data_IF_155408369847
#
_entry.id   IF_155408369847
#
_cell.length_a   1.000
_cell.length_b   1.000
_cell.length_c   1.000
_cell.angle_alpha   90.00
_cell.angle_beta   90.00
_cell.angle_gamma   90.00
#
_symmetry.space_group_name_H-M   'P 1'
#
loop_
_entity.id
_entity.type
_entity.pdbx_description
1 polymer ?
#
# COMPACT_ATOMS: atom_id res chain seq x y z
N UNK A 1 -5.07 19.07 -1.86
CA UNK A 1 -4.68 17.42 -2.18
C UNK A 1 -4.30 16.98 -3.43
N UNK A 2 -5.06 17.67 -5.09
CA UNK A 2 -4.15 17.32 -5.62
C UNK A 2 -2.76 17.27 -6.56
N UNK A 3 -2.62 18.66 -6.01
CA UNK A 3 -0.84 19.12 -5.85
C UNK A 3 -0.35 18.36 -5.12
N UNK A 4 -0.37 17.68 -4.19
CA UNK A 4 0.54 16.38 -3.42
C UNK A 4 0.44 15.58 -4.30
N UNK A 5 -0.51 14.30 -4.78
CA UNK A 5 -0.89 13.67 -5.41
C UNK A 5 -0.16 13.23 -7.04
N UNK A 6 -0.05 14.42 -7.47
CA UNK A 6 0.71 14.99 -8.63
C UNK A 6 2.52 15.24 -8.38
N UNK A 7 2.85 15.85 -7.36
CA UNK A 7 4.01 15.75 -6.86
C UNK A 7 4.64 14.26 -6.92
N UNK A 8 3.39 13.49 -5.60
CA UNK A 8 4.45 12.15 -5.34
C UNK A 8 3.98 11.10 -6.68
N UNK A 9 3.40 11.25 -7.65
CA UNK A 9 3.22 10.70 -8.99
C UNK A 9 4.54 10.80 -9.81
N UNK A 10 4.73 12.20 -10.06
CA UNK A 10 6.24 13.15 -10.86
C UNK A 10 7.06 12.38 -10.08
N UNK A 11 7.67 12.62 -8.64
CA UNK A 11 8.85 11.95 -8.05
C UNK A 11 9.05 10.56 -8.42
N UNK A 12 7.73 9.56 -8.04
CA UNK A 12 7.53 8.36 -8.43
C UNK A 12 8.04 7.60 -10.39
N UNK A 13 7.61 8.74 -10.83
CA UNK A 13 7.60 8.55 -12.14
C UNK A 13 9.20 8.37 -12.29
N UNK A 14 10.02 9.41 -12.06
CA UNK A 14 11.73 9.69 -11.90
C UNK A 14 12.48 8.56 -11.77
N UNK A 15 11.75 8.38 -10.36
CA UNK A 15 12.53 6.85 -9.36
C UNK A 15 12.47 6.09 -10.31
N UNK A 16 11.10 5.73 -10.84
CA UNK A 16 11.33 4.23 -11.51
C UNK A 16 11.88 4.18 -12.77
N UNK A 17 12.03 5.44 -13.88
CA UNK A 17 13.02 5.78 -14.61
C UNK A 17 14.32 5.87 -14.40
N UNK A 18 14.89 5.80 -13.22
CA UNK A 18 16.29 5.89 -12.56
C UNK A 18 16.67 4.43 -12.86
N UNK A 19 15.08 3.38 -11.73
CA UNK A 19 15.76 2.10 -11.25
C UNK A 19 15.86 1.30 -12.62
N UNK A 20 14.69 1.69 -14.14
CA UNK A 20 14.52 0.99 -15.25
C UNK A 20 15.92 1.44 -16.30
N UNK A 21 16.88 2.39 -15.82
CA UNK A 21 18.12 2.58 -16.79
C UNK A 21 18.90 1.45 -15.68
N UNK A 22 18.55 1.32 -14.73
CA UNK A 22 19.55 0.50 -13.43
C UNK A 22 19.64 -0.73 -14.44
N UNK A 23 18.23 -1.48 -14.88
CA UNK A 23 18.52 -2.73 -15.09
C UNK A 23 18.55 -2.92 -16.55
N UNK A 24 17.99 -1.85 -17.46
CA UNK A 24 17.99 -1.99 -18.99
C UNK A 24 18.96 -1.91 -19.70
N UNK A 25 19.85 -0.82 -18.92
CA UNK A 25 21.33 -0.27 -19.23
C UNK A 25 20.65 0.64 -20.84
N UNK A 26 19.15 0.89 -20.38
CA UNK A 26 18.51 1.90 -21.81
C UNK A 26 17.61 2.89 -20.79
N UNK A 27 17.48 4.33 -21.18
CA UNK A 27 16.51 5.67 -21.16
C UNK A 27 15.58 5.14 -21.74
N UNK A 28 14.26 4.47 -20.99
CA UNK A 28 12.59 5.38 -20.60
C UNK A 28 12.33 6.64 -19.92
N UNK A 29 11.50 7.16 -20.91
CA UNK A 29 11.03 8.26 -20.31
C UNK A 29 9.54 8.19 -20.94
N UNK A 30 8.81 8.16 -19.19
CA UNK A 30 7.22 8.06 -19.64
C UNK A 30 6.94 8.90 -19.43
N UNK A 31 5.82 9.37 -20.40
CA UNK A 31 4.84 10.49 -20.43
C UNK A 31 3.75 10.01 -19.90
N UNK A 32 3.96 10.08 -18.90
CA UNK A 32 2.94 9.77 -17.95
C UNK A 32 1.61 11.04 -17.79
N UNK A 33 0.27 10.65 -17.99
CA UNK A 33 -0.84 11.39 -17.99
C UNK A 33 -1.06 11.55 -16.41
N UNK A 34 -0.81 12.69 -15.78
CA UNK A 34 -0.96 13.09 -14.40
C UNK A 34 -2.68 12.84 -13.49
N UNK A 35 -3.51 12.69 -14.66
CA UNK A 35 -4.95 13.17 -14.27
C UNK A 35 -5.38 11.28 -14.38
N UNK A 36 -4.54 10.60 -14.58
CA UNK A 36 -4.82 8.56 -15.29
C UNK A 36 -4.02 8.34 -13.53
N UNK A 37 -3.07 8.82 -12.53
CA UNK A 37 -2.69 8.52 -11.89
C UNK A 37 -2.95 9.92 -10.50
N UNK A 38 -3.84 10.46 -10.64
CA UNK A 38 -4.34 11.45 -9.44
C UNK A 38 -6.16 12.02 -9.64
N UNK A 39 -6.60 12.05 -7.94
CA UNK A 39 -7.66 12.32 -8.40
C UNK A 39 -8.71 11.65 -8.43
N UNK A 40 -9.66 11.65 -9.29
CA UNK A 40 -10.78 10.47 -9.61
C UNK A 40 -10.23 9.33 -10.13
N UNK A 41 -9.39 9.27 -10.83
CA UNK A 41 -8.43 7.98 -11.05
C UNK A 41 -7.63 6.83 -10.21
N UNK A 42 -8.13 7.31 -8.63
CA UNK A 42 -7.29 7.11 -7.68
C UNK A 42 -8.33 5.71 -7.15
N UNK A 43 -10.01 6.00 -7.81
CA UNK A 43 -10.75 5.54 -6.84
C UNK A 43 -12.24 5.35 -7.83
N UNK A 44 -12.13 6.20 -8.79
CA UNK A 44 -13.27 6.12 -9.52
C UNK A 44 -14.45 7.39 -9.10
N UNK A 45 -14.16 7.58 -7.58
CA UNK A 45 -15.05 8.67 -6.91
C UNK A 45 -14.69 10.27 -7.40
N UNK A 46 -15.21 10.90 -7.12
CA UNK A 46 -14.65 12.55 -7.47
C UNK A 46 -13.90 12.52 -5.78
N UNK A 47 -13.07 13.30 -6.09
CA UNK A 47 -12.21 13.48 -4.75
C UNK A 47 -13.09 14.50 -3.60
N UNK A 48 -13.84 15.35 -4.29
CA UNK A 48 -14.72 16.36 -3.51
C UNK A 48 -15.82 15.25 -2.65
N UNK A 49 -16.22 14.47 -3.45
CA UNK A 49 -17.02 12.92 -2.36
C UNK A 49 -15.99 12.85 -1.36
N UNK A 50 -14.92 12.42 -1.88
CA UNK A 50 -14.15 11.62 -0.75
C UNK A 50 -13.85 12.48 0.39
N UNK A 51 -13.35 13.71 0.16
CA UNK A 51 -13.25 14.75 1.18
C UNK A 51 -14.40 15.52 2.08
N UNK A 52 -15.18 14.50 1.71
CA UNK A 52 -16.72 15.17 1.69
C UNK A 52 -17.04 13.92 3.69
N UNK A 53 -16.59 12.84 3.01
CA UNK A 53 -16.39 11.71 4.29
C UNK A 53 -16.16 12.44 5.95
N UNK A 54 -15.07 12.89 5.96
CA UNK A 54 -14.87 12.96 7.38
C UNK A 54 -15.80 14.04 7.74
N UNK A 55 -16.63 15.07 7.02
CA UNK A 55 -17.63 15.53 7.90
C UNK A 55 -19.04 14.87 7.90
N UNK A 56 -19.23 14.07 6.98
CA UNK A 56 -20.28 12.83 7.46
C UNK A 56 -19.94 12.71 8.65
N UNK A 57 -18.97 11.79 9.04
CA UNK A 57 -18.17 11.01 10.13
C UNK A 57 -18.77 12.25 11.36
N UNK A 58 -18.56 13.60 11.30
CA UNK A 58 -18.77 14.32 12.42
C UNK A 58 -20.33 14.42 12.84
N UNK A 59 -20.84 14.76 11.49
CA UNK A 59 -22.88 14.49 11.65
C UNK A 59 -23.06 13.54 12.20
N UNK A 60 -22.58 12.34 11.53
CA UNK A 60 -23.21 11.33 12.07
C UNK A 60 -23.12 11.03 13.69
N UNK A 61 -21.61 11.33 14.33
CA UNK A 61 -21.59 11.06 15.55
C UNK A 61 -22.15 12.00 16.32
N UNK A 62 -22.21 13.43 15.69
CA UNK A 62 -23.21 14.00 16.51
C UNK A 62 -24.76 13.78 16.65
N UNK A 63 -24.88 13.09 15.52
CA UNK A 63 -26.37 13.08 15.50
C UNK A 63 -26.68 11.79 16.33
N UNK A 64 -26.26 11.45 16.71
CA UNK A 64 -26.02 9.54 18.01
C UNK A 64 -25.42 10.47 19.28
N UNK A 65 -25.98 11.23 19.31
CA UNK A 65 -25.52 12.06 21.03
C UNK A 65 -23.93 12.16 21.33
N UNK A 66 -22.88 11.63 20.81
CA UNK A 66 -21.19 11.80 21.21
C UNK A 66 -21.15 13.58 21.16
N UNK A 67 -20.37 13.92 22.42
CA UNK A 67 -19.66 14.93 22.66
C UNK A 67 -19.15 15.39 21.09
N UNK A 68 -19.02 16.34 20.88
CA UNK A 68 -18.33 17.58 19.95
C UNK A 68 -17.03 17.03 19.45
N UNK A 69 -16.32 17.57 20.76
CA UNK A 69 -14.51 17.19 20.74
C UNK A 69 -14.61 15.36 20.05
N UNK A 70 -15.17 14.47 20.39
CA UNK A 70 -14.48 13.17 19.98
C UNK A 70 -15.91 12.99 18.81
N UNK A 71 -16.85 13.72 18.22
CA UNK A 71 -17.02 13.82 17.30
C UNK A 71 -15.82 14.65 15.97
N UNK A 72 -15.47 15.31 16.25
CA UNK A 72 -14.64 16.07 15.87
C UNK A 72 -13.37 15.74 15.99
N UNK A 73 -12.41 14.45 16.42
CA UNK A 73 -11.25 14.15 16.71
C UNK A 73 -11.62 12.62 15.57
N UNK A 74 -12.88 11.58 15.22
CA UNK A 74 -13.28 11.20 14.40
C UNK A 74 -13.17 11.46 13.09
N UNK A 75 -13.70 12.59 12.90
CA UNK A 75 -13.43 13.46 11.87
C UNK A 75 -12.59 13.60 10.84
N UNK A 76 -11.41 13.93 12.11
CA UNK A 76 -9.89 14.36 12.17
C UNK A 76 -8.96 13.20 11.65
N UNK A 77 -9.40 12.47 12.51
CA UNK A 77 -8.10 11.04 12.11
C UNK A 77 -8.93 10.77 10.69
N UNK A 78 -10.20 10.49 10.70
CA UNK A 78 -10.72 9.98 8.99
C UNK A 78 -10.04 10.65 7.88
N UNK A 79 -9.54 12.28 8.44
CA UNK A 79 -9.40 13.28 7.20
C UNK A 79 -7.78 13.22 6.85
N UNK A 80 -7.24 12.87 8.03
CA UNK A 80 -6.16 12.07 7.89
C UNK A 80 -5.68 10.94 7.71
N UNK A 81 -6.73 9.92 7.39
CA UNK A 81 -6.17 8.48 6.77
C UNK A 81 -6.50 9.20 4.94
N UNK A 82 -7.52 9.40 4.68
CA UNK A 82 -7.53 9.94 3.64
C UNK A 82 -6.64 10.41 2.60
N UNK A 83 -5.87 11.51 3.43
CA UNK A 83 -4.91 12.05 2.42
C UNK A 83 -3.84 11.25 2.84
N UNK A 84 -2.89 10.60 3.41
CA UNK A 84 -2.32 9.58 3.51
C UNK A 84 -2.69 8.41 2.63
N UNK A 85 -3.71 8.46 2.30
CA UNK A 85 -3.65 7.09 1.64
C UNK A 85 -4.15 7.19 0.18
N UNK A 86 -4.69 8.75 -0.23
CA UNK A 86 -4.56 9.49 -1.52
C UNK A 86 -2.84 9.48 -1.94
N UNK A 87 -1.68 9.72 -1.66
CA UNK A 87 -0.45 10.28 -1.69
C UNK A 87 -0.12 8.36 -2.16
N UNK A 88 -0.79 7.86 -1.18
CA UNK A 88 -0.12 6.12 -1.60
C UNK A 88 -0.37 5.29 -2.57
N UNK A 89 -2.23 5.46 -3.16
CA UNK A 89 -2.80 5.63 -4.35
C UNK A 89 -2.04 6.14 -5.44
N UNK A 90 -1.51 7.46 -5.60
CA UNK A 90 -1.06 8.08 -6.48
C UNK A 90 -0.04 7.81 -6.74
N UNK A 91 0.60 6.90 -6.00
CA UNK A 91 2.56 6.43 -5.92
C UNK A 91 1.87 4.79 -6.72
N UNK A 92 1.34 4.29 -5.86
CA UNK A 92 0.42 2.89 -6.70
C UNK A 92 0.25 2.68 -7.68
N UNK A 93 -0.24 3.45 -8.68
CA UNK A 93 -1.10 4.10 -10.10
C UNK A 93 -0.39 4.43 -10.78
N UNK A 94 0.69 5.09 -9.98
CA UNK A 94 1.94 5.86 -10.66
C UNK A 94 2.93 5.15 -11.00
N UNK A 95 3.33 3.70 -10.22
CA UNK A 95 4.12 2.18 -10.61
C UNK A 95 3.44 1.57 -11.69
N UNK A 96 2.62 1.13 -11.58
CA UNK A 96 1.49 0.26 -12.36
C UNK A 96 1.44 0.78 -13.75
N UNK A 97 1.27 2.60 -14.00
CA UNK A 97 1.15 3.12 -15.01
C UNK A 97 2.71 2.97 -15.56
N UNK A 98 3.86 3.55 -14.97
CA UNK A 98 5.04 3.28 -15.85
C UNK A 98 5.54 1.92 -15.88
N UNK A 99 5.72 1.23 -14.93
CA UNK A 99 5.55 -0.24 -15.34
C UNK A 99 5.48 -1.01 -16.48
N UNK A 100 4.19 -0.49 -16.66
CA UNK A 100 3.38 -1.13 -17.67
C UNK A 100 3.83 -0.92 -18.84
N UNK A 101 4.56 0.42 -18.97
CA UNK A 101 5.11 0.66 -20.21
C UNK A 101 6.73 0.68 -20.30
N UNK A 102 7.33 -0.26 -19.36
CA UNK A 102 8.81 -0.80 -19.49
C UNK A 102 8.83 -1.74 -19.89
N UNK A 103 10.03 -2.06 -20.76
CA UNK A 103 9.86 -3.53 -21.82
C UNK A 103 10.65 -4.03 -20.87
N UNK A 104 10.70 -5.40 -20.63
CA UNK A 104 11.25 -6.58 -19.98
C UNK A 104 11.41 -6.14 -18.40
N UNK A 105 10.22 -5.42 -17.85
CA UNK A 105 9.87 -5.42 -16.63
C UNK A 105 9.03 -6.49 -16.79
N UNK A 106 8.43 -7.22 -15.43
CA UNK A 106 7.42 -8.65 -15.27
C UNK A 106 7.35 -8.19 -14.08
N UNK A 107 8.02 -8.53 -12.86
CA UNK A 107 8.16 -8.48 -11.72
C UNK A 107 8.41 -7.07 -10.99
N UNK A 108 8.37 -7.58 -9.65
CA UNK A 108 8.69 -5.98 -8.74
C UNK A 108 8.80 -6.78 -7.22
N UNK A 109 9.68 -5.92 -6.30
CA UNK A 109 9.65 -6.13 -5.21
C UNK A 109 9.63 -4.94 -3.69
N UNK A 110 9.14 -5.37 -2.84
CA UNK A 110 9.27 -4.52 -1.95
C UNK A 110 10.64 -4.03 -1.37
N UNK A 111 11.03 -2.75 -1.13
CA UNK A 111 12.28 -2.40 -0.57
C UNK A 111 11.81 -2.01 0.85
N UNK A 112 12.19 -1.75 2.04
CA UNK A 112 12.00 -1.66 3.64
C UNK A 112 13.08 0.04 3.36
N UNK A 113 12.36 0.55 4.42
CA UNK A 113 13.22 2.54 4.60
C UNK A 113 13.44 2.66 5.38
N UNK A 114 13.59 1.80 6.52
CA UNK A 114 14.06 2.03 8.02
C UNK A 114 13.83 1.32 8.73
N UNK A 115 14.15 1.28 10.17
CA UNK A 115 14.71 0.17 11.22
C UNK A 115 13.07 -0.46 11.84
N UNK A 116 12.07 0.41 12.05
CA UNK A 116 10.71 0.20 12.20
C UNK A 116 9.90 -0.24 11.05
N UNK A 117 9.47 -1.27 10.18
CA UNK A 117 9.00 -1.68 9.37
C UNK A 117 7.94 -2.80 10.30
N UNK A 118 6.39 -2.84 9.80
CA UNK A 118 5.38 -3.53 10.18
C UNK A 118 5.41 -4.64 9.43
N UNK A 119 5.24 -5.98 10.38
CA UNK A 119 5.53 -7.47 9.98
C UNK A 119 4.76 -7.43 8.49
N UNK A 120 4.26 -7.05 8.01
CA UNK A 120 3.17 -7.04 6.46
C UNK A 120 4.30 -6.29 5.66
N UNK A 121 4.59 -5.73 5.40
CA UNK A 121 5.57 -5.10 5.37
C UNK A 121 7.26 -5.79 5.03
N UNK A 122 7.75 -6.52 5.86
CA UNK A 122 8.53 -7.44 6.16
C UNK A 122 8.38 -8.85 4.85
N UNK A 123 6.80 -8.98 5.33
CA UNK A 123 7.00 -10.26 4.76
C UNK A 123 6.63 -9.77 3.14
N UNK A 124 6.13 -8.74 2.77
CA UNK A 124 6.11 -8.37 1.41
C UNK A 124 7.32 -8.41 0.35
N UNK A 125 8.20 -7.90 1.50
CA UNK A 125 9.43 -7.57 1.08
C UNK A 125 10.27 -9.04 0.36
N UNK A 126 10.18 -10.12 1.08
CA UNK A 126 10.84 -11.24 0.79
C UNK A 126 9.70 -12.01 -0.42
N UNK A 127 9.03 -11.18 -0.88
CA UNK A 127 8.21 -11.68 -1.88
C UNK A 127 8.07 -11.27 -3.35
N UNK A 128 7.67 -11.81 -4.16
CA UNK A 128 8.12 -11.01 -5.87
C UNK A 128 6.53 -10.70 -5.93
N UNK A 129 6.17 -9.76 -6.78
CA UNK A 129 4.88 -9.59 -7.12
C UNK A 129 4.82 -8.92 -8.79
N UNK A 130 3.73 -9.55 -9.74
CA UNK A 130 3.54 -9.14 -10.80
C UNK A 130 3.30 -7.61 -10.93
N UNK A 131 3.99 -6.92 -12.33
CA UNK A 131 3.62 -5.46 -12.34
C UNK A 131 2.26 -5.09 -12.66
N UNK A 132 1.22 -5.86 -12.46
CA UNK A 132 -0.27 -5.35 -13.12
C UNK A 132 -0.33 -5.72 -11.83
N UNK A 133 -0.15 -6.33 -10.76
CA UNK A 133 -0.64 -6.54 -9.44
C UNK A 133 -0.35 -5.89 -7.97
N UNK A 134 0.42 -5.03 -8.30
CA UNK A 134 0.93 -4.00 -7.65
C UNK A 134 0.04 -3.10 -6.91
N UNK A 135 -1.00 -3.32 -6.08
CA UNK A 135 -1.36 -2.60 -4.74
C UNK A 135 -2.95 -2.11 -4.88
N UNK A 136 -3.22 -1.59 -3.57
CA UNK A 136 -2.59 -1.15 -2.27
C UNK A 136 -2.48 -2.79 -1.70
N UNK A 137 -1.40 -1.90 -1.02
CA UNK A 137 -1.57 -2.98 -0.02
C UNK A 137 -2.25 -2.12 1.54
N UNK A 138 -2.55 -1.05 2.71
CA UNK A 138 -3.11 -0.42 3.30
C UNK A 138 -2.50 0.84 3.65
N UNK A 139 -3.32 1.71 4.42
CA UNK A 139 -2.98 3.28 4.67
C UNK A 139 -1.72 2.70 5.45
N UNK A 140 -0.47 3.82 5.41
CA UNK A 140 0.46 3.83 6.18
C UNK A 140 1.88 3.49 5.91
N UNK A 141 1.80 1.93 4.53
CA UNK A 141 3.36 1.46 4.20
C UNK A 141 4.08 2.78 3.21
N UNK A 142 5.44 2.56 3.95
CA UNK A 142 6.54 3.84 2.79
C UNK A 142 7.43 2.84 2.82
N UNK A 143 7.15 1.48 2.18
CA UNK A 143 7.79 0.58 1.50
C UNK A 143 8.10 1.28 0.13
N UNK A 144 9.34 1.09 -0.48
CA UNK A 144 9.39 1.15 -2.18
C UNK A 144 8.86 0.28 -2.60
N UNK A 145 8.90 0.14 -3.96
CA UNK A 145 9.25 -0.72 -5.10
C UNK A 145 10.39 -1.01 -5.96
N UNK A 146 11.14 -1.92 -5.92
CA UNK A 146 12.51 -2.25 -6.71
C UNK A 146 11.33 -2.95 -8.47
N UNK A 147 11.78 -1.96 -9.74
CA UNK A 147 11.32 -3.32 -10.39
C UNK A 147 12.24 -4.94 -10.67
N UNK A 148 11.96 -5.74 -11.41
CA UNK A 148 12.68 -6.73 -11.77
C UNK A 148 12.39 -7.19 -12.98
N UNK A 149 13.66 -7.30 -13.71
CA UNK A 149 13.52 -7.97 -14.98
C UNK A 149 12.68 -9.26 -15.33
N UNK A 150 12.47 -9.40 -16.48
CA UNK A 150 11.36 -10.54 -17.18
C UNK A 150 12.75 -11.59 -17.23
N UNK A 151 13.51 -12.05 -17.67
CA UNK A 151 14.33 -12.12 -18.09
C UNK A 151 15.47 -13.51 -16.77
N UNK A 152 14.99 -12.26 -15.90
CA UNK A 152 15.30 -12.79 -14.08
C UNK A 152 14.08 -13.10 -13.14
N UNK A 153 14.25 -13.98 -13.12
CA UNK A 153 12.66 -14.46 -11.93
C UNK A 153 13.20 -15.22 -11.11
N UNK A 154 13.41 -14.46 -9.63
CA UNK A 154 14.39 -14.59 -8.38
C UNK A 154 13.56 -15.78 -7.60
N UNK A 155 12.38 -16.03 -8.34
CA UNK A 155 11.46 -16.80 -7.45
C UNK A 155 10.19 -16.04 -6.55
N UNK A 156 9.21 -16.99 -6.44
CA UNK A 156 8.20 -16.52 -5.20
C UNK A 156 8.91 -15.97 -4.25
N UNK A 157 9.52 -16.61 -3.44
CA UNK A 157 10.25 -16.53 -2.36
C UNK A 157 11.66 -15.69 -2.27
N UNK A 158 11.99 -14.54 -2.25
CA UNK A 158 13.61 -13.78 -2.48
C UNK A 158 14.07 -14.51 -1.61
N UNK A 159 13.82 -14.14 0.19
CA UNK A 159 14.81 -14.51 1.07
C UNK A 159 13.96 -15.75 1.83
N UNK A 160 14.17 -16.97 1.86
CA UNK A 160 13.58 -17.90 2.67
C UNK A 160 13.77 -18.33 3.85
N UNK A 161 15.19 -17.45 4.13
CA UNK A 161 15.52 -17.70 5.69
C UNK A 161 15.00 -16.83 6.60
N UNK A 162 14.73 -15.02 5.88
CA UNK A 162 14.03 -14.18 6.78
C UNK A 162 12.51 -14.28 6.41
N UNK A 163 11.80 -15.01 5.71
CA UNK A 163 10.70 -15.34 5.98
C UNK A 163 10.36 -15.89 7.02
N UNK A 164 10.93 -17.64 7.11
CA UNK A 164 10.86 -18.12 8.06
C UNK A 164 11.13 -18.04 9.64
N UNK A 165 12.67 -17.30 9.72
CA UNK A 165 12.98 -16.01 10.92
C UNK A 165 11.15 -15.40 11.23
N UNK A 166 10.59 -14.81 10.10
CA UNK A 166 9.54 -14.02 10.73
C UNK A 166 8.61 -15.17 11.27
N UNK A 167 7.92 -15.94 10.54
CA UNK A 167 6.96 -17.04 10.94
C UNK A 167 7.23 -17.43 12.22
N UNK A 168 8.87 -17.50 12.24
CA UNK A 168 9.55 -18.03 13.75
C UNK A 168 9.54 -17.33 14.98
N UNK A 169 9.65 -16.07 14.52
CA UNK A 169 8.95 -14.55 16.11
C UNK A 169 7.68 -14.81 16.04
N UNK A 170 6.54 -14.73 15.34
CA UNK A 170 5.21 -14.73 15.47
C UNK A 170 4.80 -16.17 15.65
N UNK A 171 5.53 -17.15 15.91
CA UNK A 171 5.42 -18.37 16.54
C UNK A 171 5.24 -18.61 17.95
N UNK A 172 6.93 -18.00 18.26
CA UNK A 172 7.35 -17.80 19.62
C UNK A 172 6.43 -16.37 19.84
N UNK A 173 6.08 -15.26 19.90
CA UNK A 173 4.82 -14.31 19.97
C UNK A 173 3.54 -14.69 20.44
N UNK A 174 3.31 -15.86 19.83
CA UNK A 174 1.54 -16.20 19.77
C UNK A 174 1.45 -17.51 20.32
N UNK A 175 1.96 -18.67 19.90
CA UNK A 175 2.32 -19.64 20.17
C UNK A 175 1.58 -20.91 19.18
N UNK A 176 1.85 -20.06 17.98
CA UNK A 176 1.29 -21.02 16.78
C UNK A 176 1.55 -20.51 15.81
N UNK A 177 2.26 -21.75 14.32
CA UNK A 177 3.16 -21.58 13.25
C UNK A 177 2.37 -21.87 12.14
N UNK A 178 1.98 -21.15 11.27
CA UNK A 178 1.46 -22.33 9.35
C UNK A 178 2.13 -21.47 8.29
N UNK A 179 3.24 -22.10 8.02
CA UNK A 179 3.90 -22.02 6.76
C UNK A 179 2.95 -21.47 5.44
N UNK A 180 1.93 -22.06 5.49
CA UNK A 180 0.89 -21.82 4.19
C UNK A 180 -0.07 -20.75 4.56
N UNK A 181 -0.12 -20.37 5.56
CA UNK A 181 -0.88 -19.17 6.19
C UNK A 181 -2.25 -19.51 6.02
N UNK A 182 -2.22 -20.79 6.83
CA UNK A 182 -3.87 -21.27 7.02
C UNK A 182 -4.20 -21.67 8.63
N UNK A 183 -3.53 -22.62 9.30
CA UNK A 183 -3.78 -23.17 10.58
C UNK A 183 -3.32 -22.06 11.71
N UNK A 184 -2.34 -21.20 11.98
CA UNK A 184 -2.70 -19.86 12.30
C UNK A 184 -3.60 -18.90 11.25
N UNK A 185 -4.57 -18.31 11.78
CA UNK A 185 -5.31 -17.51 10.88
C UNK A 185 -4.35 -16.30 10.19
N UNK A 186 -2.95 -16.75 9.31
CA UNK A 186 -2.88 -15.81 8.40
C UNK A 186 -3.84 -15.02 6.94
N UNK A 187 -4.69 -16.05 7.40
CA UNK A 187 -5.66 -15.13 6.04
C UNK A 187 -6.60 -14.09 6.87
N UNK A 188 -6.12 -14.09 8.49
CA UNK A 188 -6.09 -12.77 8.56
C UNK A 188 -4.64 -12.30 8.83
N UNK A 189 -4.15 -11.88 7.80
CA UNK A 189 -2.57 -11.42 7.74
C UNK A 189 -2.63 -11.09 6.33
N UNK A 190 -2.87 -11.92 4.97
CA UNK A 190 -2.67 -11.16 3.69
C UNK A 190 -4.21 -11.83 2.68
N UNK A 191 -4.84 -11.20 2.74
CA UNK A 191 -6.12 -11.18 1.53
C UNK A 191 -6.28 -9.73 1.19
N UNK A 192 -6.08 -10.37 -0.39
CA UNK A 192 -6.29 -8.98 -0.79
C UNK A 192 -8.29 -9.09 -0.59
N UNK A 193 -8.36 -8.14 0.17
CA UNK A 193 -10.28 -7.90 0.49
C UNK A 193 -9.79 -6.12 -0.32
N UNK A 194 -11.65 -6.25 -1.24
CA UNK A 194 -11.82 -5.21 -1.54
C UNK A 194 -12.26 -3.88 -0.79
N UNK A 195 -11.20 -3.11 -0.42
CA UNK A 195 -11.43 -1.70 0.26
C UNK A 195 -12.00 -0.63 -0.31
N UNK A 196 -13.59 -0.43 0.02
CA UNK A 196 -14.48 0.39 -0.56
C UNK A 196 -13.76 1.79 -0.80
N UNK A 197 -12.42 2.42 -0.04
CA UNK A 197 -11.85 3.61 -0.74
C UNK A 197 -10.79 3.48 -1.22
N UNK A 198 -10.13 2.00 -1.72
CA UNK A 198 -8.82 2.39 -2.16
C UNK A 198 -8.96 0.70 -3.28
N UNK A 199 -9.96 -0.07 -2.84
CA UNK A 199 -9.72 -1.29 -4.18
C UNK A 199 -9.01 -2.42 -3.36
N UNK A 200 -8.48 -3.56 -4.09
CA UNK A 200 -7.75 -4.55 -3.22
C UNK A 200 -6.67 -4.62 -2.83
N UNK A 201 -6.67 -4.63 -1.37
CA UNK A 201 -5.59 -4.35 -0.35
C UNK A 201 -4.96 -5.62 0.12
N UNK A 202 -4.12 -6.00 0.22
CA UNK A 202 -3.18 -6.50 1.43
C UNK A 202 -3.18 -6.28 2.76
N UNK A 203 -4.22 -7.07 2.68
CA UNK A 203 -4.37 -7.11 4.88
C UNK A 203 -5.02 -8.07 5.48
N UNK A 204 -5.21 -7.89 7.13
CA UNK A 204 -5.63 -9.15 7.43
C UNK A 204 -7.31 -9.54 7.61
N UNK A 205 -7.68 -10.62 6.78
CA UNK A 205 -9.27 -11.01 7.24
C UNK A 205 -9.69 -10.44 8.95
N UNK A 206 -10.61 -9.46 8.68
CA UNK A 206 -11.50 -8.53 9.44
C UNK A 206 -11.05 -8.04 10.42
N UNK A 207 -9.45 -6.90 9.57
CA UNK A 207 -9.21 -6.04 10.28
C UNK A 207 -10.15 -5.41 8.94
N UNK A 208 -10.43 -3.74 9.38
CA UNK A 208 -11.08 -2.42 9.23
C UNK A 208 -9.89 -1.67 9.80
N UNK A 209 -8.69 -1.09 9.06
CA UNK A 209 -8.24 0.16 9.50
C UNK A 209 -8.70 1.41 8.97
N UNK A 210 -9.27 2.09 9.41
CA UNK A 210 -9.57 3.43 8.79
C UNK A 210 -8.58 4.17 9.04
N UNK A 211 -7.25 3.89 10.05
CA UNK A 211 -6.01 4.81 10.62
C UNK A 211 -4.92 4.29 10.54
N UNK A 212 -3.92 4.36 10.21
CA UNK A 212 -2.55 3.88 11.12
C UNK A 212 -2.25 3.76 12.66
N UNK A 213 -3.50 4.31 13.43
CA UNK A 213 -3.72 4.44 14.79
C UNK A 213 -4.17 2.49 15.12
N UNK A 214 -5.36 2.51 14.11
CA UNK A 214 -5.83 1.69 14.64
C UNK A 214 -5.21 0.03 14.30
N UNK A 215 -3.96 -0.05 13.45
CA UNK A 215 -2.77 -1.14 13.18
C UNK A 215 -2.29 -0.98 14.98
N UNK A 216 -2.97 -2.30 15.81
CA UNK A 216 -1.79 -2.64 16.62
C UNK A 216 -0.68 -3.31 16.38
N UNK A 217 0.38 -2.43 17.28
CA UNK A 217 1.99 -2.80 17.11
C UNK A 217 1.82 -3.52 18.77
N UNK A 218 2.68 -4.63 18.16
CA UNK A 218 2.89 -5.29 19.08
C UNK A 218 3.90 -4.22 19.98
N UNK A 219 3.86 -3.98 21.63
CA UNK A 219 4.41 -2.97 22.12
C UNK A 219 5.38 -4.45 22.96
#
# INVERSE_FOLDING_TARGET
MIAGQRQVAALTTTYLETLYREIADETSRVNLDLDTVTGRALRGVNPEEVYRRPFVEIWTALGNGTDFDKALKLGTDRLDDIAKTDLQLARTHTVRAVTADQPGVEYTVRELQGEYDCALCMIAATQRYHKRDLAPIHPGCDCLVKTVRADYDPGQVLDPDRLDRIHELVEEALGESDRGGRAVDYRKIIIANEHGEIGPVLGYRGQRFTGPDDIPLPT
#
